data_IF_704331040657
#
_entry.id   IF_704331040657
#
_cell.length_a   1.000
_cell.length_b   1.000
_cell.length_c   1.000
_cell.angle_alpha   90.00
_cell.angle_beta   90.00
_cell.angle_gamma   90.00
#
_symmetry.space_group_name_H-M   'P 1'
#
loop_
_entity.id
_entity.type
_entity.pdbx_description
1 polymer ?
#
# COMPACT_ATOMS: atom_id res chain seq x y z
N UNK A 1 -55.45 -5.78 -18.19
CA UNK A 1 -54.06 -5.96 -17.85
C UNK A 1 -53.12 -7.44 -16.97
N UNK A 2 -52.35 -8.48 -17.61
CA UNK A 2 -52.39 -9.66 -16.95
C UNK A 2 -50.84 -9.37 -16.70
N UNK A 3 -50.47 -9.47 -15.40
CA UNK A 3 -49.01 -9.66 -14.75
C UNK A 3 -48.39 -10.67 -15.39
N UNK A 4 -47.53 -10.68 -15.64
CA UNK A 4 -46.66 -12.15 -16.35
C UNK A 4 -46.21 -12.32 -15.51
N UNK A 5 -46.28 -13.67 -14.64
CA UNK A 5 -45.24 -14.78 -13.51
C UNK A 5 -44.41 -15.00 -14.61
N UNK A 6 -43.03 -14.32 -14.16
CA UNK A 6 -41.65 -14.79 -14.12
C UNK A 6 -41.51 -16.47 -13.81
N UNK A 7 -41.60 -17.73 -14.62
CA UNK A 7 -41.60 -18.87 -14.56
C UNK A 7 -39.71 -19.44 -14.18
N UNK A 8 -38.87 -18.82 -14.80
CA UNK A 8 -37.90 -19.38 -14.60
C UNK A 8 -36.51 -18.40 -14.49
N UNK A 9 -35.32 -17.98 -13.86
CA UNK A 9 -34.36 -17.69 -14.25
C UNK A 9 -33.19 -18.13 -14.56
N UNK A 10 -31.88 -17.55 -15.26
CA UNK A 10 -31.15 -18.31 -15.49
C UNK A 10 -29.36 -17.59 -15.28
N UNK A 11 -29.37 -18.05 -13.96
CA UNK A 11 -27.88 -17.43 -13.34
C UNK A 11 -26.62 -17.48 -13.71
N UNK A 12 -25.65 -16.90 -14.19
CA UNK A 12 -24.42 -16.76 -14.49
C UNK A 12 -23.39 -15.89 -13.77
N UNK A 13 -23.12 -15.70 -13.18
CA UNK A 13 -22.19 -15.27 -12.31
C UNK A 13 -19.99 -15.15 -13.05
N UNK A 14 -19.91 -13.11 -13.25
CA UNK A 14 -18.84 -13.45 -13.06
C UNK A 14 -17.96 -13.15 -11.62
N UNK A 15 -16.67 -13.38 -11.75
CA UNK A 15 -15.93 -12.66 -10.44
C UNK A 15 -14.89 -12.41 -10.85
N UNK A 16 -14.42 -11.42 -10.69
CA UNK A 16 -12.98 -10.82 -10.83
C UNK A 16 -12.47 -9.88 -9.79
N UNK A 17 -11.38 -9.31 -10.27
CA UNK A 17 -10.18 -8.51 -9.20
C UNK A 17 -10.34 -7.52 -9.27
N UNK A 18 -10.33 -6.41 -8.31
CA UNK A 18 -10.05 -5.11 -8.61
C UNK A 18 -8.83 -4.69 -9.17
N UNK A 19 -8.20 -3.80 -10.13
CA UNK A 19 -7.52 -3.31 -10.12
C UNK A 19 -6.80 -2.54 -9.04
N UNK A 20 -5.12 -3.47 -8.33
CA UNK A 20 -4.41 -2.76 -7.18
C UNK A 20 -3.67 -2.07 -7.35
N UNK A 21 -3.55 -1.01 -6.85
CA UNK A 21 -2.11 0.09 -7.02
C UNK A 21 -2.11 0.44 -6.02
N UNK A 22 -0.83 0.94 -5.56
CA UNK A 22 -0.20 1.79 -4.51
C UNK A 22 -0.22 2.74 -4.22
N UNK A 23 -0.96 3.92 -3.07
CA UNK A 23 -1.29 5.31 -3.03
C UNK A 23 -0.20 5.95 -2.44
N UNK A 24 0.74 6.29 -3.05
CA UNK A 24 1.66 7.30 -2.84
C UNK A 24 1.52 9.21 -2.26
N UNK A 25 1.83 9.11 -0.60
CA UNK A 25 1.47 10.56 -0.15
C UNK A 25 2.54 10.92 0.21
N UNK A 26 2.95 12.20 -0.15
CA UNK A 26 4.24 13.02 0.17
C UNK A 26 3.94 13.77 1.44
N UNK A 27 4.28 13.61 2.52
CA UNK A 27 4.59 14.81 3.69
C UNK A 27 5.38 15.99 3.73
N UNK A 28 5.55 16.72 3.37
CA UNK A 28 6.27 17.95 3.42
C UNK A 28 6.35 19.21 4.51
N UNK A 29 7.72 18.60 5.32
CA UNK A 29 8.12 19.90 6.97
C UNK A 29 8.79 20.71 6.28
N UNK A 30 8.38 22.28 6.33
CA UNK A 30 9.04 22.97 5.68
C UNK A 30 9.82 23.88 6.37
N UNK A 31 11.60 24.21 6.46
CA UNK A 31 12.28 24.84 6.88
C UNK A 31 12.20 26.40 6.44
N UNK A 32 12.22 27.12 7.58
CA UNK A 32 11.98 28.67 7.53
C UNK A 32 13.45 29.35 7.97
N UNK A 33 14.58 30.05 7.08
CA UNK A 33 15.38 30.93 8.23
C UNK A 33 14.48 32.41 8.13
N UNK A 34 14.57 33.09 9.64
CA UNK A 34 14.17 33.72 9.61
C UNK A 34 15.26 34.84 9.48
N UNK A 35 14.62 36.35 8.71
CA UNK A 35 15.31 37.43 8.23
C UNK A 35 16.29 38.19 9.41
N UNK A 36 15.93 38.12 10.09
CA UNK A 36 16.46 39.63 11.73
C UNK A 36 17.14 38.37 11.76
N UNK A 37 17.36 37.58 12.97
CA UNK A 37 18.19 36.88 13.87
C UNK A 37 18.73 35.52 13.37
N UNK A 38 18.43 34.78 11.80
CA UNK A 38 19.17 33.97 11.26
C UNK A 38 18.48 32.65 11.75
N UNK A 39 17.59 32.50 12.64
CA UNK A 39 17.74 31.59 13.18
C UNK A 39 16.61 30.18 12.24
N UNK A 40 16.65 28.90 12.26
CA UNK A 40 16.51 27.91 11.39
C UNK A 40 14.73 27.58 12.15
N UNK A 41 13.82 27.88 11.34
CA UNK A 41 12.57 26.94 12.31
C UNK A 41 12.14 25.77 11.39
N UNK A 42 11.89 24.69 11.99
CA UNK A 42 11.03 23.75 10.96
C UNK A 42 9.55 23.35 11.25
N UNK A 43 8.99 23.00 10.59
CA UNK A 43 7.65 22.51 10.85
C UNK A 43 7.76 20.66 10.91
N UNK A 44 7.10 20.50 12.07
CA UNK A 44 6.66 18.92 12.54
C UNK A 44 5.98 18.06 11.31
N UNK A 45 7.05 17.01 11.25
CA UNK A 45 6.54 15.57 10.48
C UNK A 45 5.20 15.37 11.45
N UNK A 46 4.05 15.07 10.44
CA UNK A 46 2.63 14.42 11.19
C UNK A 46 3.51 12.78 11.63
N UNK A 47 3.11 12.47 13.26
CA UNK A 47 3.46 11.54 13.54
C UNK A 47 3.51 10.32 13.90
N UNK A 48 2.21 10.26 12.44
CA UNK A 48 1.61 8.78 12.09
C UNK A 48 2.54 8.25 11.00
N UNK A 49 4.04 9.16 10.37
CA UNK A 49 4.50 9.11 9.39
C UNK A 49 5.95 8.58 9.92
N UNK A 50 6.51 7.83 9.87
CA UNK A 50 7.64 6.72 9.82
C UNK A 50 8.96 7.89 9.34
N UNK A 51 10.03 7.64 10.72
CA UNK A 51 10.94 8.70 10.14
C UNK A 51 12.03 8.77 9.16
N UNK A 52 11.90 7.48 8.78
CA UNK A 52 12.59 7.15 7.37
C UNK A 52 11.91 8.01 6.16
N UNK A 53 13.14 8.35 4.97
CA UNK A 53 12.55 8.83 3.61
C UNK A 53 11.31 8.16 2.85
N UNK A 54 11.35 7.37 3.25
CA UNK A 54 10.34 6.11 2.60
C UNK A 54 9.86 5.11 3.40
N UNK A 55 8.35 4.78 3.44
CA UNK A 55 8.19 3.91 4.20
C UNK A 55 6.64 3.28 3.59
N UNK A 56 6.48 2.03 3.81
CA UNK A 56 5.04 1.34 3.55
C UNK A 56 4.17 1.33 4.24
N UNK A 57 2.70 1.54 3.62
CA UNK A 57 1.96 1.84 4.49
C UNK A 57 1.20 0.02 5.13
N UNK A 58 -0.07 0.02 6.15
CA UNK A 58 0.24 -1.12 6.85
C UNK A 58 -0.16 -2.36 6.03
N UNK A 59 -1.25 -2.03 4.67
CA UNK A 59 -1.61 -3.08 3.63
C UNK A 59 -0.89 -3.18 2.98
N UNK A 60 0.38 -2.97 2.94
CA UNK A 60 1.20 -3.52 2.02
C UNK A 60 2.36 -4.54 3.04
N UNK A 61 2.62 -3.91 4.19
CA UNK A 61 3.02 -5.11 4.55
C UNK A 61 2.05 -6.44 4.93
N UNK A 62 0.69 -6.10 5.45
CA UNK A 62 -0.06 -7.27 5.40
C UNK A 62 0.47 -8.32 4.87
N UNK A 63 0.38 -7.62 3.31
CA UNK A 63 0.01 -8.53 1.63
C UNK A 63 1.81 -8.97 2.20
N UNK A 64 2.54 -8.58 2.24
CA UNK A 64 4.00 -9.13 2.46
C UNK A 64 4.32 -10.13 2.95
N UNK A 65 3.89 -10.30 4.66
CA UNK A 65 3.40 -10.63 5.56
C UNK A 65 2.69 -11.92 5.13
N UNK A 66 1.53 -11.86 4.29
CA UNK A 66 0.29 -12.78 4.07
C UNK A 66 1.41 -13.74 2.90
N UNK A 67 1.90 -13.68 1.85
CA UNK A 67 3.15 -14.21 0.90
C UNK A 67 3.62 -14.48 1.54
N UNK A 68 5.00 -14.26 2.78
CA UNK A 68 5.83 -14.84 3.43
C UNK A 68 5.53 -16.13 4.14
N UNK A 69 4.44 -15.98 5.10
CA UNK A 69 3.91 -16.73 6.27
C UNK A 69 2.68 -17.97 5.66
N UNK A 70 1.97 -17.28 4.72
CA UNK A 70 0.72 -18.56 4.74
C UNK A 70 0.76 -19.19 2.97
N UNK A 71 1.64 -18.04 2.26
CA UNK A 71 1.99 -18.81 0.89
C UNK A 71 3.50 -19.26 0.51
N UNK A 72 4.17 -19.21 1.74
CA UNK A 72 5.52 -19.61 1.56
C UNK A 72 6.22 -19.07 0.39
N UNK A 73 6.20 -18.59 -0.01
CA UNK A 73 6.62 -17.75 -1.12
C UNK A 73 7.92 -16.91 -1.01
N UNK A 74 9.50 -17.36 -1.45
CA UNK A 74 10.58 -17.04 -1.36
C UNK A 74 10.59 -15.10 -1.53
N UNK A 75 11.61 -14.38 -0.33
CA UNK A 75 11.41 -13.24 -0.54
C UNK A 75 12.06 -12.11 -1.62
N UNK A 76 12.51 -12.30 -2.32
CA UNK A 76 12.85 -12.01 -3.86
C UNK A 76 11.28 -12.29 -4.95
N UNK A 77 11.07 -13.11 -5.00
CA UNK A 77 9.79 -13.65 -5.31
C UNK A 77 8.45 -13.17 -4.87
N UNK A 78 8.25 -12.64 -3.44
CA UNK A 78 7.11 -11.68 -2.88
C UNK A 78 7.24 -10.30 -3.24
N UNK A 79 8.84 -10.23 -3.41
CA UNK A 79 9.25 -8.56 -3.80
C UNK A 79 8.51 -7.91 -5.21
N UNK A 80 9.02 -9.09 -6.26
CA UNK A 80 8.40 -9.20 -7.35
C UNK A 80 7.02 -9.23 -7.70
N UNK A 81 6.49 -10.14 -6.82
CA UNK A 81 4.71 -10.33 -6.64
C UNK A 81 4.46 -9.16 -6.62
N UNK A 82 4.69 -8.13 -5.76
CA UNK A 82 4.09 -7.18 -5.26
C UNK A 82 4.23 -5.68 -5.76
N UNK A 83 5.19 -5.92 -6.76
CA UNK A 83 5.37 -4.85 -7.83
C UNK A 83 5.33 -4.89 -8.75
N UNK A 84 4.29 -6.73 -9.37
CA UNK A 84 4.07 -6.90 -10.72
C UNK A 84 2.25 -6.73 -10.24
N UNK A 85 1.76 -6.90 -8.60
CA UNK A 85 0.44 -6.93 -8.73
C UNK A 85 0.04 -5.11 -8.02
N UNK A 86 0.79 -4.37 -7.50
CA UNK A 86 0.22 -3.09 -7.14
C UNK A 86 1.38 -2.02 -7.59
N UNK A 87 2.48 -2.34 -8.10
CA UNK A 87 3.47 -1.33 -8.61
C UNK A 87 4.14 -1.22 -7.63
N UNK A 88 4.43 -1.41 -6.21
CA UNK A 88 5.41 -0.61 -5.36
C UNK A 88 6.84 -2.05 -5.36
N UNK A 89 7.21 -1.17 -6.08
CA UNK A 89 8.70 -1.67 -5.90
C UNK A 89 9.35 -1.48 -4.30
N UNK A 90 8.97 -2.72 -3.66
CA UNK A 90 10.20 -3.02 -2.22
C UNK A 90 11.18 -3.40 -2.61
N UNK A 91 11.90 -3.67 -1.83
CA UNK A 91 13.11 -4.46 -1.45
C UNK A 91 13.26 -5.62 -0.62
N UNK A 92 14.21 -6.82 -0.89
CA UNK A 92 13.99 -7.83 -0.39
C UNK A 92 14.56 -7.49 0.85
N UNK A 93 15.32 -6.77 1.34
CA UNK A 93 15.14 -6.31 2.61
C UNK A 93 14.35 -5.61 3.36
N UNK A 94 13.07 -5.14 2.85
CA UNK A 94 11.95 -5.07 3.76
C UNK A 94 11.09 -6.10 3.57
N UNK A 95 10.92 -6.81 2.56
CA UNK A 95 10.09 -8.19 2.59
C UNK A 95 10.59 -8.99 3.88
N UNK A 96 11.48 -8.89 4.26
CA UNK A 96 12.18 -9.86 4.90
C UNK A 96 12.33 -8.87 6.41
N UNK A 97 12.11 -7.52 6.61
CA UNK A 97 12.20 -7.29 7.55
C UNK A 97 10.40 -7.17 8.52
N UNK A 98 9.18 -7.73 7.50
CA UNK A 98 8.53 -8.16 7.88
C UNK A 98 8.20 -9.38 8.92
N UNK A 99 8.56 -9.90 9.24
CA UNK A 99 9.07 -10.74 9.96
C UNK A 99 9.70 -10.68 11.21
N UNK A 100 9.98 -9.59 11.48
CA UNK A 100 10.86 -8.93 12.78
C UNK A 100 10.40 -8.05 13.51
#
# INVERSE_FOLDING_TARGET
MREAAVEHYSRRQVRDIPLVTVTVTEHRAHRCRCGGCGRVTSADMPGKVASAPSSYGPNLRALATYLLLFQHIPVERCAQLIADLTGARVSPGWVSSVLV
#
